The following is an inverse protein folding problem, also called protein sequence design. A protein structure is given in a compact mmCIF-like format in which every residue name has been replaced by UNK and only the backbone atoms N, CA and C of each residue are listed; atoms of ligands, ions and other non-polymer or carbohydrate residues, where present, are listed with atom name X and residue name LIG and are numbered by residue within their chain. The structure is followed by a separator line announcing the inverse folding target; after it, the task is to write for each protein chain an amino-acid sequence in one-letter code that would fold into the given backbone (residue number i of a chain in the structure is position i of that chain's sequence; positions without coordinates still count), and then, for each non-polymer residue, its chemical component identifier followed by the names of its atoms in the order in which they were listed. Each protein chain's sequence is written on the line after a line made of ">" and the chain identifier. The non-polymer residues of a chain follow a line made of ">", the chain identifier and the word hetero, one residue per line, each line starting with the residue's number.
data_IF_328715951705
#
_entry.id   IF_328715951705
#
_cell.length_a   1.000
_cell.length_b   1.000
_cell.length_c   1.000
_cell.angle_alpha   90.00
_cell.angle_beta   90.00
_cell.angle_gamma   90.00
#
_symmetry.space_group_name_H-M   'P 1'
#
loop_
_entity.id
_entity.type
_entity.pdbx_description
1 polymer ?
#
# COMPACT_ATOMS: atom_id res chain seq x y z
N UNK A 1 -22.68 -17.79 -0.64
CA UNK A 1 -20.89 -16.98 -0.38
C UNK A 1 -20.37 -17.96 -0.79
N UNK A 2 -19.74 -18.52 -1.89
CA UNK A 2 -18.72 -19.28 -1.87
C UNK A 2 -17.23 -19.24 -1.13
N UNK A 3 -16.82 -20.41 -0.41
CA UNK A 3 -15.36 -20.14 0.38
C UNK A 3 -14.30 -19.22 -0.86
N UNK A 4 -14.32 -19.60 -1.95
CA UNK A 4 -13.50 -18.63 -2.61
C UNK A 4 -13.90 -17.25 -2.89
N UNK A 5 -15.23 -16.79 -2.38
CA UNK A 5 -15.05 -15.36 -2.51
C UNK A 5 -14.73 -14.89 -1.39
N UNK A 6 -15.16 -15.52 0.24
CA UNK A 6 -15.08 -15.41 1.36
C UNK A 6 -13.29 -15.04 1.65
N UNK A 7 -12.35 -16.25 0.72
CA UNK A 7 -10.65 -16.18 0.67
C UNK A 7 -10.14 -14.42 0.06
N UNK A 8 -11.11 -14.45 -1.00
CA UNK A 8 -10.69 -13.43 -2.19
C UNK A 8 -10.83 -11.75 -0.96
N UNK A 9 -12.20 -12.10 -0.64
CA UNK A 9 -12.43 -10.83 0.46
C UNK A 9 -11.40 -10.93 1.11
N UNK A 10 -11.31 -11.48 2.27
CA UNK A 10 -10.48 -11.37 3.33
C UNK A 10 -8.38 -11.34 2.09
N UNK A 11 -8.18 -11.73 1.53
CA UNK A 11 -7.35 -10.97 0.95
C UNK A 11 -7.12 -9.43 0.69
N UNK A 12 -8.22 -8.99 0.04
CA UNK A 12 -8.54 -7.72 -0.23
C UNK A 12 -8.27 -7.32 0.96
N UNK A 13 -8.88 -7.87 2.09
CA UNK A 13 -8.69 -6.43 3.44
C UNK A 13 -7.53 -6.42 3.71
N UNK A 14 -6.41 -7.47 3.85
CA UNK A 14 -5.16 -7.78 4.42
C UNK A 14 -4.63 -6.82 3.38
N UNK A 15 -4.63 -6.47 1.70
CA UNK A 15 -3.81 -5.77 0.93
C UNK A 15 -4.08 -4.50 1.08
N UNK A 16 -5.35 -4.26 1.51
CA UNK A 16 -5.96 -2.85 1.99
C UNK A 16 -4.96 -2.30 3.08
N UNK A 17 -5.16 -2.87 4.12
CA UNK A 17 -4.78 -2.79 5.24
C UNK A 17 -2.85 -2.80 5.29
N UNK A 18 -1.98 -4.10 4.83
CA UNK A 18 -0.75 -3.89 4.50
C UNK A 18 -0.49 -2.58 3.53
N UNK A 19 -1.25 -2.41 2.59
CA UNK A 19 -0.98 -1.13 1.33
C UNK A 19 -0.91 -0.36 1.79
N UNK A 20 -1.81 0.30 2.73
CA UNK A 20 -2.27 1.61 3.75
C UNK A 20 -1.15 1.86 4.75
N UNK A 21 -0.94 0.69 5.38
CA UNK A 21 0.37 0.99 6.47
C UNK A 21 1.92 1.01 5.30
N UNK A 22 1.93 0.92 4.50
CA UNK A 22 3.25 0.39 3.93
C UNK A 22 3.32 2.29 3.31
N UNK A 23 1.98 2.38 2.54
CA UNK A 23 2.13 4.07 2.46
C UNK A 23 2.24 4.79 3.22
N UNK A 24 1.89 5.02 4.72
CA UNK A 24 2.30 5.82 5.61
C UNK A 24 3.51 5.91 6.08
N UNK A 25 4.05 4.57 5.91
CA UNK A 25 5.46 4.26 6.26
C UNK A 25 6.52 4.81 5.38
N UNK A 26 6.21 4.86 3.84
CA UNK A 26 6.75 5.20 2.56
C UNK A 26 6.45 6.98 2.70
N UNK A 27 5.54 7.24 2.96
CA UNK A 27 5.77 9.27 3.37
C UNK A 27 6.18 9.69 4.30
N UNK A 28 6.58 8.50 5.31
CA UNK A 28 7.41 9.39 6.64
C UNK A 28 8.74 8.85 6.55
N UNK A 29 9.09 7.90 5.24
CA UNK A 29 10.57 7.78 5.57
C UNK A 29 10.75 8.91 3.82
N UNK A 30 10.37 9.43 2.82
CA UNK A 30 9.98 10.23 2.28
C UNK A 30 10.60 11.49 3.04
N UNK A 31 9.58 12.07 3.84
CA UNK A 31 9.74 13.37 4.47
C UNK A 31 10.66 13.50 5.66
N UNK A 32 11.59 12.17 6.12
CA UNK A 32 12.51 12.00 7.12
C UNK A 32 13.91 12.14 5.89
N UNK A 33 13.92 11.81 4.61
CA UNK A 33 14.91 11.76 3.88
C UNK A 33 14.56 13.06 3.55
N UNK A 34 13.84 13.62 3.05
CA UNK A 34 14.01 15.66 2.45
C UNK A 34 14.54 15.99 3.66
N UNK A 35 13.85 15.79 4.89
CA UNK A 35 14.70 16.74 5.90
C UNK A 35 16.20 16.43 6.21
N UNK A 36 16.53 15.58 6.04
CA UNK A 36 17.99 14.99 6.29
C UNK A 36 18.58 14.76 4.97
N UNK A 37 18.41 15.59 4.19
CA UNK A 37 18.85 15.75 2.44
C UNK A 37 19.67 14.33 2.09
N UNK A 38 19.19 12.87 2.68
CA UNK A 38 19.42 11.54 2.00
C UNK A 38 18.79 11.18 1.01
N UNK A 39 19.28 11.50 -0.13
CA UNK A 39 19.10 10.94 -1.75
C UNK A 39 18.58 9.54 -1.83
N UNK A 40 19.03 8.64 -1.21
CA UNK A 40 18.78 7.38 -0.96
C UNK A 40 17.64 7.19 -0.21
N UNK A 41 17.35 7.69 0.91
CA UNK A 41 15.83 7.66 1.78
C UNK A 41 15.03 8.45 1.55
N UNK A 42 15.22 9.64 0.30
CA UNK A 42 13.81 10.02 -0.59
C UNK A 42 13.34 8.96 -1.74
N UNK A 43 14.66 8.61 -2.22
CA UNK A 43 14.58 7.41 -3.57
C UNK A 43 13.62 6.22 -2.90
N UNK A 44 14.04 6.08 -1.87
CA UNK A 44 13.48 4.27 -1.08
C UNK A 44 11.89 5.19 -0.80
N UNK A 45 12.13 5.96 -0.02
CA UNK A 45 10.45 6.72 0.52
C UNK A 45 9.54 6.95 -0.17
N UNK A 46 9.56 7.58 -1.55
CA UNK A 46 9.10 7.63 -2.83
C UNK A 46 8.44 6.42 -3.37
N UNK A 47 9.04 5.15 -3.29
CA UNK A 47 8.55 4.03 -3.92
C UNK A 47 7.95 3.00 -2.57
N UNK A 48 8.33 3.28 -1.53
CA UNK A 48 7.33 2.58 -0.42
C UNK A 48 5.85 3.48 -0.33
N UNK A 49 5.85 5.00 -0.72
CA UNK A 49 5.08 5.78 -0.88
C UNK A 49 3.88 5.14 -2.23
N UNK A 50 4.22 5.20 -2.81
CA UNK A 50 3.45 5.00 -4.23
C UNK A 50 3.55 3.35 -4.82
N UNK A 51 4.59 2.52 -3.68
CA UNK A 51 4.06 1.33 -3.94
C UNK A 51 3.13 0.81 -2.78
N UNK A 52 3.38 1.23 -1.88
CA UNK A 52 1.84 0.82 -0.72
C UNK A 52 0.85 1.83 -1.42
N UNK A 53 0.36 2.99 -1.98
CA UNK A 53 -0.33 3.48 -2.48
C UNK A 53 -1.32 2.51 -3.92
N UNK A 54 -0.23 1.76 -4.71
CA UNK A 54 -0.92 1.00 -5.59
C UNK A 54 -1.17 -0.31 -5.00
N UNK A 55 -0.94 -0.64 -4.03
CA UNK A 55 -1.10 -1.85 -3.19
C UNK A 55 -2.54 -1.94 -2.68
N UNK A 56 -3.14 -0.61 -1.76
CA UNK A 56 -4.28 0.02 -1.45
C UNK A 56 -5.09 0.20 -2.63
N UNK A 57 -4.59 0.65 -3.97
CA UNK A 57 -5.63 0.85 -5.23
C UNK A 57 -5.70 -0.58 -5.75
N UNK A 58 -4.92 -0.87 -6.01
CA UNK A 58 -5.66 -2.84 -6.32
C UNK A 58 -6.20 -3.64 -5.82
N UNK A 59 -6.44 -3.62 -4.61
CA UNK A 59 -7.11 -3.74 -3.37
C UNK A 59 -8.52 -3.28 -3.63
N UNK A 60 -8.33 -2.42 -3.58
CA UNK A 60 -10.32 -1.39 -3.80
C UNK A 60 -10.45 -1.24 -5.66
N UNK A 61 -9.65 -1.58 -5.83
CA UNK A 61 -10.17 -2.13 -7.29
C UNK A 61 -10.78 -3.63 -7.49
N UNK A 62 -9.83 -4.73 -6.67
CA UNK A 62 -10.39 -5.48 -6.59
C UNK A 62 -12.03 -5.89 -6.20
N UNK A 63 -12.01 -5.17 -5.12
CA UNK A 63 -13.04 -5.21 -4.01
C UNK A 63 -14.02 -4.51 -4.72
N UNK A 64 -13.81 -3.92 -5.71
CA UNK A 64 -15.36 -3.26 -6.73
C UNK A 64 -15.59 -4.15 -7.91
N UNK A 65 -14.88 -5.13 -8.31
CA UNK A 65 -14.72 -5.99 -9.81
C UNK A 65 -15.63 -7.58 -8.84
N UNK A 66 -14.69 -7.87 -7.66
CA UNK A 66 -14.61 -9.23 -7.37
C UNK A 66 -16.09 -9.36 -6.78
N UNK A 67 -17.09 -8.47 -6.05
CA UNK A 67 -18.04 -8.35 -5.34
C UNK A 67 -19.21 -7.80 -6.47
#
# INVERSE_FOLDING_TARGET
>A
MDMMSQALTLFVKFATIGGGLWTVWGVITLAGGLRDHQGPQIQSGVWQAVGGGLIVAAAQLFSNIAL
#
